data_IF_352266045438
#
_entry.id   IF_352266045438
#
_cell.length_a   1.000
_cell.length_b   1.000
_cell.length_c   1.000
_cell.angle_alpha   90.00
_cell.angle_beta   90.00
_cell.angle_gamma   90.00
#
_symmetry.space_group_name_H-M   'P 1'
#
loop_
_entity.id
_entity.type
_entity.pdbx_description
1 polymer ?
#
# COMPACT_ATOMS: atom_id res chain seq x y z
N UNK A 1 11.99 -48.53 -17.79
CA UNK A 1 11.28 -47.13 -17.62
C UNK A 1 11.09 -46.50 -19.09
N UNK A 2 9.55 -46.41 -19.64
CA UNK A 2 9.34 -46.41 -21.44
C UNK A 2 9.37 -44.87 -21.24
N UNK A 3 9.98 -44.01 -22.09
CA UNK A 3 10.21 -42.92 -22.92
C UNK A 3 8.98 -42.07 -22.19
N UNK A 4 7.96 -42.65 -22.29
CA UNK A 4 6.84 -42.09 -22.25
C UNK A 4 6.89 -41.77 -20.42
N UNK A 5 6.86 -42.93 -19.56
CA UNK A 5 7.46 -42.27 -17.91
C UNK A 5 8.19 -41.05 -18.13
N UNK A 6 8.95 -41.07 -18.60
CA UNK A 6 9.90 -39.93 -17.97
C UNK A 6 9.42 -38.58 -18.53
N UNK A 7 8.63 -38.70 -19.28
CA UNK A 7 7.51 -37.06 -20.43
C UNK A 7 6.66 -36.96 -19.41
N UNK A 8 6.02 -37.73 -18.79
CA UNK A 8 4.69 -37.54 -18.08
C UNK A 8 5.50 -36.94 -16.54
N UNK A 9 6.43 -37.85 -16.46
CA UNK A 9 7.52 -37.13 -14.90
C UNK A 9 7.98 -35.77 -14.92
N UNK A 10 8.58 -35.34 -16.21
CA UNK A 10 9.03 -34.01 -16.40
C UNK A 10 8.19 -33.43 -16.16
N UNK A 11 6.86 -33.39 -17.31
CA UNK A 11 5.74 -32.47 -16.86
C UNK A 11 5.22 -32.17 -15.78
N UNK A 12 4.51 -33.39 -14.67
CA UNK A 12 4.49 -33.26 -13.04
C UNK A 12 5.21 -32.70 -12.94
N UNK A 13 6.71 -32.81 -12.35
CA UNK A 13 7.92 -32.22 -11.72
C UNK A 13 7.63 -30.74 -12.22
N UNK A 14 7.65 -30.19 -13.69
CA UNK A 14 7.56 -28.71 -14.23
C UNK A 14 6.38 -28.23 -13.60
N UNK A 15 5.28 -28.72 -13.90
CA UNK A 15 3.42 -28.26 -12.93
C UNK A 15 3.75 -28.31 -11.62
N UNK A 16 4.35 -29.02 -10.67
CA UNK A 16 4.90 -28.55 -9.26
C UNK A 16 5.47 -27.93 -8.99
N UNK A 17 7.11 -27.64 -9.92
CA UNK A 17 8.25 -26.79 -9.40
C UNK A 17 7.98 -25.11 -10.05
N UNK A 18 7.22 -25.14 -11.25
CA UNK A 18 6.49 -23.78 -11.91
C UNK A 18 5.48 -23.41 -11.84
N UNK A 19 4.76 -24.92 -11.37
CA UNK A 19 3.36 -24.28 -11.05
C UNK A 19 2.94 -23.30 -10.00
N UNK A 20 3.88 -22.17 -9.99
CA UNK A 20 3.60 -21.39 -9.18
C UNK A 20 2.03 -21.13 -9.34
N UNK A 21 0.78 -21.35 -8.86
CA UNK A 21 -0.24 -20.74 -9.09
C UNK A 21 -0.08 -19.26 -8.63
N UNK A 22 -0.28 -18.55 -9.89
CA UNK A 22 -0.19 -17.04 -8.97
C UNK A 22 -1.84 -17.00 -8.47
N UNK A 23 -1.72 -16.59 -7.28
CA UNK A 23 -2.84 -16.20 -6.58
C UNK A 23 -3.13 -14.77 -7.40
N UNK A 24 -4.63 -14.98 -7.93
CA UNK A 24 -4.74 -13.88 -8.66
C UNK A 24 -5.47 -12.83 -7.39
N UNK A 25 -4.81 -11.95 -7.45
CA UNK A 25 -5.02 -10.66 -6.47
C UNK A 25 -6.10 -10.15 -6.59
N UNK A 26 -6.92 -10.62 -5.77
CA UNK A 26 -8.81 -10.35 -5.34
C UNK A 26 -8.95 -9.12 -4.92
N UNK A 27 -9.78 -8.25 -4.85
CA UNK A 27 -10.28 -7.07 -4.55
C UNK A 27 -11.05 -7.45 -2.79
N UNK A 28 -10.45 -6.74 -2.17
CA UNK A 28 -11.08 -6.94 -0.75
C UNK A 28 -11.57 -6.10 -0.48
N UNK A 29 -13.00 -6.60 0.45
CA UNK A 29 -13.49 -5.95 1.45
C UNK A 29 -13.27 -5.21 2.96
N UNK A 30 -12.11 -4.84 2.63
CA UNK A 30 -11.15 -4.07 4.18
C UNK A 30 -10.90 -2.90 3.67
N UNK A 31 -11.08 -1.63 4.62
CA UNK A 31 -10.98 -0.44 4.15
C UNK A 31 -10.07 0.21 5.21
N UNK A 32 -9.27 0.90 4.90
CA UNK A 32 -8.20 1.94 5.90
C UNK A 32 -8.44 3.05 5.99
N UNK A 33 -8.88 3.93 6.96
CA UNK A 33 -8.89 5.75 6.73
C UNK A 33 -7.33 5.63 7.60
N UNK A 34 -6.36 6.39 6.91
CA UNK A 34 -4.83 6.38 7.51
C UNK A 34 -4.91 7.97 7.77
N UNK A 35 -4.75 8.61 9.18
CA UNK A 35 -4.82 9.86 9.60
C UNK A 35 -4.26 10.53 10.46
N UNK A 36 -2.86 10.37 9.79
CA UNK A 36 -1.47 11.40 10.47
C UNK A 36 -1.97 12.91 10.72
N UNK A 37 -2.81 13.53 9.86
CA UNK A 37 -3.11 14.56 9.97
C UNK A 37 -4.67 15.00 11.47
N UNK A 38 -4.33 13.99 12.16
CA UNK A 38 -5.08 14.01 13.36
C UNK A 38 -4.34 14.34 14.46
N UNK A 39 -3.11 14.72 14.19
CA UNK A 39 -1.97 15.15 15.29
C UNK A 39 -2.61 16.66 15.32
N UNK A 40 -3.07 17.48 14.28
CA UNK A 40 -2.80 18.54 14.76
C UNK A 40 -4.65 18.65 15.12
N UNK A 41 -4.80 19.36 16.26
CA UNK A 41 -6.21 19.56 16.71
C UNK A 41 -7.21 20.58 15.57
N UNK A 42 -6.58 21.11 15.03
CA UNK A 42 -7.39 22.08 13.87
C UNK A 42 -7.48 21.64 12.47
N UNK A 43 -6.63 20.08 12.24
CA UNK A 43 -6.92 19.39 10.80
C UNK A 43 -7.84 17.96 11.50
N UNK A 44 -8.28 18.00 12.53
CA UNK A 44 -9.12 16.99 12.80
C UNK A 44 -10.53 16.87 12.30
N UNK A 45 -11.45 16.02 11.46
CA UNK A 45 -12.53 15.91 11.01
C UNK A 45 -13.15 14.50 11.22
N UNK A 46 -14.02 14.58 12.23
CA UNK A 46 -14.24 13.21 12.37
C UNK A 46 -15.55 13.20 12.04
N UNK A 47 -16.22 14.49 10.96
CA UNK A 47 -17.66 14.59 10.17
C UNK A 47 -16.81 13.67 8.92
N UNK A 48 -15.56 13.89 8.83
CA UNK A 48 -15.44 13.33 7.19
C UNK A 48 -15.32 11.96 7.57
N UNK A 49 -14.01 11.59 8.78
CA UNK A 49 -14.25 10.46 9.22
C UNK A 49 -15.22 9.40 9.39
N UNK A 50 -16.52 10.09 10.19
CA UNK A 50 -17.55 9.47 10.18
C UNK A 50 -18.53 9.08 9.04
N UNK A 51 -18.63 10.06 7.98
CA UNK A 51 -19.26 10.45 6.54
C UNK A 51 -18.98 8.84 6.16
N UNK A 52 -17.32 8.93 5.67
CA UNK A 52 -16.63 8.07 4.87
C UNK A 52 -16.99 6.65 5.73
N UNK A 53 -16.74 6.34 6.84
CA UNK A 53 -17.09 5.17 7.63
C UNK A 53 -18.75 4.60 6.93
N UNK A 54 -19.46 5.30 7.19
CA UNK A 54 -21.07 5.18 7.23
C UNK A 54 -20.86 4.64 5.88
N UNK A 55 -20.66 5.31 4.74
CA UNK A 55 -20.50 5.40 3.65
C UNK A 55 -20.18 4.04 3.02
N UNK A 56 -18.76 3.22 3.31
CA UNK A 56 -18.54 1.99 3.27
C UNK A 56 -18.41 0.94 3.89
N UNK A 57 -19.20 1.13 5.48
CA UNK A 57 -20.13 -0.34 6.20
C UNK A 57 -21.09 -0.20 5.01
N UNK A 58 -21.87 0.90 4.57
CA UNK A 58 -22.93 0.08 3.80
C UNK A 58 -22.67 -0.77 2.53
N UNK A 59 -21.91 -0.58 1.96
CA UNK A 59 -21.16 -0.95 0.99
C UNK A 59 -20.36 -2.74 1.72
N UNK A 60 -20.50 -2.75 3.25
CA UNK A 60 -19.75 -4.57 3.62
C UNK A 60 -18.83 -4.30 3.72
N UNK A 61 -18.23 -3.20 3.86
CA UNK A 61 -16.58 -2.53 3.92
C UNK A 61 -16.29 -3.18 5.58
N UNK A 62 -15.30 -3.99 6.16
CA UNK A 62 -14.80 -3.61 7.32
C UNK A 62 -14.12 -2.36 7.66
N UNK A 63 -13.87 -1.43 7.59
CA UNK A 63 -13.14 -0.29 7.92
C UNK A 63 -12.76 -0.28 9.54
N UNK A 64 -11.36 -0.07 9.30
CA UNK A 64 -10.90 0.55 10.25
C UNK A 64 -10.41 2.15 10.18
N UNK A 65 -10.29 2.66 11.18
CA UNK A 65 -9.40 4.14 11.19
C UNK A 65 -8.41 4.39 12.04
N UNK A 66 -7.31 4.79 11.72
CA UNK A 66 -6.04 4.51 12.54
C UNK A 66 -5.60 6.26 12.62
N UNK A 67 -6.00 6.65 13.59
CA UNK A 67 -4.79 8.39 13.95
C UNK A 67 -4.04 8.03 13.89
N UNK A 68 -3.13 10.06 14.47
CA UNK A 68 -1.80 9.75 14.30
C UNK A 68 -1.27 9.15 15.92
N UNK A 69 -1.87 8.76 16.51
CA UNK A 69 -1.01 8.05 17.50
C UNK A 69 -0.40 6.55 16.98
N UNK A 70 -1.36 5.73 15.89
CA UNK A 70 -0.67 4.65 15.44
C UNK A 70 -0.19 4.75 13.83
N UNK A 71 -0.26 5.71 13.14
CA UNK A 71 0.38 5.85 11.80
C UNK A 71 2.11 6.04 11.80
N UNK A 72 2.75 5.65 12.56
CA UNK A 72 3.97 5.75 12.14
C UNK A 72 5.01 4.80 11.58
N UNK A 73 6.22 4.68 11.36
CA UNK A 73 6.76 4.12 10.36
C UNK A 73 6.46 2.54 10.28
N UNK A 74 6.86 2.26 11.46
CA UNK A 74 6.53 0.34 11.61
C UNK A 74 5.02 0.27 10.88
N UNK A 75 3.65 1.04 11.41
CA UNK A 75 2.54 0.70 10.81
C UNK A 75 2.88 1.07 8.89
N UNK A 76 3.56 1.78 8.90
CA UNK A 76 3.70 2.15 7.03
C UNK A 76 4.30 1.03 6.36
N UNK A 77 4.91 0.16 6.95
CA UNK A 77 6.52 -0.68 6.77
C UNK A 77 5.12 -2.45 6.59
N UNK A 78 4.06 -2.23 6.77
CA UNK A 78 2.97 -3.36 7.06
C UNK A 78 1.68 -3.52 5.84
N UNK A 79 1.88 -1.75 5.49
CA UNK A 79 0.65 -1.02 4.38
C UNK A 79 0.25 -2.25 4.01
N UNK A 80 1.07 -3.00 2.93
CA UNK A 80 0.39 -3.90 1.91
C UNK A 80 0.21 -5.20 2.67
N UNK A 81 0.83 -5.18 3.75
CA UNK A 81 0.24 -6.62 4.06
C UNK A 81 -1.00 -7.37 4.81
N UNK A 82 -1.85 -5.88 5.01
CA UNK A 82 -2.96 -5.87 5.61
C UNK A 82 -4.01 -5.91 4.79
N UNK A 83 -3.77 -6.23 3.47
CA UNK A 83 -5.06 -6.71 2.59
C UNK A 83 -6.06 -5.56 2.61
N UNK A 84 -6.03 -4.66 1.93
CA UNK A 84 -7.21 -2.96 2.13
C UNK A 84 -7.16 -3.06 0.64
N UNK A 85 -8.99 -3.00 0.37
CA UNK A 85 -9.17 -2.79 -1.01
C UNK A 85 -9.30 -1.72 -1.16
N UNK A 86 -9.39 -1.06 -0.11
CA UNK A 86 -9.54 0.87 -0.32
C UNK A 86 -8.67 1.54 1.09
N UNK A 87 -7.92 2.24 0.80
CA UNK A 87 -7.49 3.23 1.55
C UNK A 87 -7.24 5.08 1.17
N UNK A 88 -7.65 5.55 2.08
CA UNK A 88 -7.76 6.52 2.42
C UNK A 88 -6.67 7.24 3.04
N UNK A 89 -5.37 8.05 2.57
CA UNK A 89 -4.22 8.73 3.05
C UNK A 89 -4.62 9.85 3.59
N UNK A 90 -4.98 10.16 4.49
CA UNK A 90 -4.91 11.88 5.22
C UNK A 90 -4.04 12.08 5.82
N UNK A 91 -3.06 12.73 4.97
CA UNK A 91 -1.41 12.58 5.18
C UNK A 91 -1.13 14.42 4.83
N UNK A 92 -0.12 15.02 5.04
CA UNK A 92 0.70 15.71 4.37
C UNK A 92 1.55 15.02 3.26
N UNK A 93 1.95 15.85 2.68
CA UNK A 93 2.46 15.41 1.05
C UNK A 93 3.35 16.71 0.91
N UNK A 94 4.81 16.48 0.41
CA UNK A 94 5.85 17.43 0.09
C UNK A 94 6.50 17.19 -1.25
N UNK A 95 6.73 17.91 -1.50
CA UNK A 95 7.91 17.76 -3.06
C UNK A 95 9.49 17.62 -2.45
N UNK A 96 10.00 16.43 -2.64
CA UNK A 96 11.55 16.25 -1.98
C UNK A 96 12.27 17.61 -2.50
N UNK A 97 13.13 18.48 -1.77
CA UNK A 97 13.84 19.29 -2.34
C UNK A 97 15.31 18.71 -3.53
N UNK A 98 15.42 19.19 -4.71
CA UNK A 98 16.09 19.11 -5.23
C UNK A 98 15.75 17.53 -6.66
N UNK A 99 14.47 17.10 -6.17
CA UNK A 99 13.84 16.12 -7.32
C UNK A 99 12.54 16.58 -7.63
N UNK A 100 11.91 15.64 -8.29
CA UNK A 100 10.35 15.44 -8.70
C UNK A 100 10.31 14.66 -8.29
N UNK A 101 10.08 14.31 -6.57
CA UNK A 101 8.81 13.18 -6.61
C UNK A 101 7.98 13.59 -5.27
N UNK A 102 7.21 13.46 -5.02
CA UNK A 102 6.25 13.65 -3.69
C UNK A 102 6.62 12.53 -2.76
N UNK A 103 7.13 12.94 -1.73
CA UNK A 103 7.06 12.34 -0.17
C UNK A 103 5.69 12.24 0.59
N UNK A 104 5.17 11.18 1.31
CA UNK A 104 4.27 11.13 1.96
C UNK A 104 4.50 11.13 3.59
N UNK A 105 3.97 11.84 4.54
CA UNK A 105 4.51 12.26 5.47
C UNK A 105 3.89 10.96 6.57
N UNK A 106 4.54 10.69 7.78
CA UNK A 106 4.31 9.68 8.64
C UNK A 106 3.65 10.38 9.77
N UNK A 107 3.46 10.02 11.12
CA UNK A 107 2.93 10.86 11.94
C UNK A 107 4.10 10.78 13.28
N UNK A 108 5.31 9.77 12.71
CA UNK A 108 6.24 9.72 13.49
C UNK A 108 7.28 10.67 13.07
N UNK A 109 7.84 11.74 14.91
CA UNK A 109 8.97 12.60 14.67
C UNK A 109 10.12 11.94 13.88
N UNK A 110 11.17 12.96 13.31
CA UNK A 110 11.90 12.66 12.56
C UNK A 110 13.44 12.44 13.47
N UNK A 111 13.88 11.10 13.84
CA UNK A 111 15.23 10.86 14.26
C UNK A 111 16.25 10.30 13.38
N UNK A 112 17.54 10.68 13.26
CA UNK A 112 18.78 10.73 12.33
C UNK A 112 18.93 9.62 13.00
N UNK A 113 19.20 8.65 14.40
CA UNK A 113 19.48 7.76 14.51
C UNK A 113 18.63 6.22 14.26
N UNK A 114 17.67 7.03 13.78
CA UNK A 114 16.66 5.58 13.87
C UNK A 114 16.16 5.27 12.60
N UNK A 115 16.01 3.88 11.95
CA UNK A 115 15.83 3.45 10.43
C UNK A 115 16.87 3.91 9.60
N UNK A 116 18.34 4.03 10.25
CA UNK A 116 19.40 3.96 9.42
C UNK A 116 19.46 3.44 8.13
N UNK A 117 19.41 2.83 7.99
CA UNK A 117 19.69 1.69 6.77
C UNK A 117 18.21 2.04 5.78
N UNK A 118 16.65 2.08 6.20
CA UNK A 118 15.95 3.22 5.53
C UNK A 118 16.22 4.35 4.85
N UNK A 119 16.88 5.26 5.81
CA UNK A 119 17.49 6.44 5.86
C UNK A 119 18.80 6.23 4.55
N UNK A 120 19.44 5.78 4.42
CA UNK A 120 20.95 5.37 3.86
C UNK A 120 20.50 5.13 2.73
N UNK A 121 19.12 4.36 2.56
CA UNK A 121 18.65 3.88 0.38
C UNK A 121 17.40 4.60 0.49
N UNK A 122 17.17 6.00 0.96
CA UNK A 122 16.38 6.67 0.80
C UNK A 122 14.75 6.90 0.81
N UNK A 123 14.65 5.44 1.42
CA UNK A 123 13.30 5.47 1.39
C UNK A 123 12.41 6.16 2.68
N UNK A 124 13.13 6.22 3.78
CA UNK A 124 12.63 7.57 4.32
C UNK A 124 13.43 8.66 4.29
N UNK A 125 12.95 9.55 4.72
CA UNK A 125 13.33 11.21 4.41
C UNK A 125 12.62 11.95 5.52
N UNK A 126 13.48 13.44 5.56
CA UNK A 126 13.22 14.23 6.57
C UNK A 126 12.01 14.76 6.14
N UNK A 127 11.03 14.91 6.23
CA UNK A 127 9.76 16.05 5.66
C UNK A 127 10.08 17.02 6.93
N UNK A 128 9.63 17.72 6.35
CA UNK A 128 9.50 19.56 7.27
C UNK A 128 8.29 20.31 6.98
N UNK A 129 7.54 20.68 8.19
CA UNK A 129 6.39 21.23 8.60
C UNK A 129 6.49 22.49 8.85
N UNK A 130 6.21 23.52 8.51
CA UNK A 130 5.84 25.09 9.13
C UNK A 130 4.81 25.06 9.49
N UNK A 131 4.17 24.99 11.06
CA UNK A 131 2.92 25.04 11.64
C UNK A 131 3.53 26.18 12.45
N UNK A 132 3.00 27.29 12.63
CA UNK A 132 2.95 28.71 13.33
C UNK A 132 4.22 29.08 13.10
N UNK A 133 5.05 29.11 12.49
CA UNK A 133 6.57 29.28 12.82
C UNK A 133 7.57 28.23 13.42
N UNK A 134 6.84 27.73 13.81
CA UNK A 134 7.46 26.36 14.10
C UNK A 134 7.94 25.20 13.28
N UNK A 135 9.18 24.54 12.92
CA UNK A 135 9.80 23.83 11.86
C UNK A 135 9.58 22.42 13.01
N UNK A 136 8.44 21.46 12.26
CA UNK A 136 8.46 20.61 12.96
C UNK A 136 8.98 19.29 12.20
N UNK A 137 10.04 18.53 12.03
CA UNK A 137 10.09 17.42 11.31
C UNK A 137 10.05 16.06 11.64
N UNK A 138 9.38 15.24 10.80
CA UNK A 138 8.31 13.96 10.75
C UNK A 138 9.44 13.31 9.44
N UNK A 139 9.19 11.45 9.93
CA UNK A 139 9.55 10.92 8.88
C UNK A 139 8.69 10.85 7.34
N UNK A 140 8.82 11.15 6.31
CA UNK A 140 8.26 10.84 5.59
C UNK A 140 8.65 9.86 4.18
N UNK A 141 7.88 8.92 3.81
CA UNK A 141 8.20 7.52 2.86
C UNK A 141 8.23 7.85 1.54
N UNK A 142 9.54 7.61 0.37
CA UNK A 142 9.35 7.71 -0.84
C UNK A 142 8.47 6.42 -1.88
N UNK A 143 8.74 6.82 -2.83
CA UNK A 143 7.74 5.83 -3.95
C UNK A 143 8.68 4.28 -3.44
N UNK A 144 10.00 4.66 -3.37
CA UNK A 144 10.61 3.11 -3.21
C UNK A 144 10.29 2.71 -2.03
N UNK A 145 10.19 3.27 -1.03
CA UNK A 145 9.42 2.38 -0.08
C UNK A 145 8.00 1.70 0.11
N UNK A 146 7.19 2.32 -0.98
CA UNK A 146 6.35 1.57 -1.62
C UNK A 146 6.79 0.36 -2.21
N UNK A 147 7.61 0.62 -3.02
CA UNK A 147 7.81 -0.88 -4.19
C UNK A 147 8.67 -1.71 -3.15
N UNK A 148 9.15 -1.54 -2.20
CA UNK A 148 9.99 -2.57 -0.83
C UNK A 148 8.91 -3.14 0.19
N UNK A 149 7.30 -2.55 -0.08
CA UNK A 149 7.08 -2.84 1.44
C UNK A 149 6.27 -4.82 0.87
N UNK A 150 6.96 -5.54 2.22
CA UNK A 150 6.50 -6.79 2.15
C UNK A 150 4.82 -6.94 1.42
N UNK A 151 3.88 -7.75 1.31
CA UNK A 151 2.65 -7.74 0.59
C UNK A 151 2.17 -6.88 -0.91
N UNK A 152 0.67 -6.97 -0.68
CA UNK A 152 0.21 -6.49 -2.02
C UNK A 152 -0.35 -5.81 -1.53
N UNK A 153 -1.50 -4.58 -2.86
CA UNK A 153 -2.03 -4.25 -2.36
C UNK A 153 -3.48 -4.76 -3.31
N UNK A 154 -4.52 -5.59 -2.76
CA UNK A 154 -5.60 -6.49 -3.50
C UNK A 154 -6.44 -5.98 -4.60
N UNK A 155 -5.63 -5.12 -6.07
CA UNK A 155 -6.69 -4.23 -6.29
C UNK A 155 -7.30 -3.21 -6.22
N UNK A 156 -6.48 -2.48 -4.60
CA UNK A 156 -6.59 -1.80 -4.39
C UNK A 156 -7.10 0.04 -5.04
N UNK A 157 -7.87 0.63 -4.64
CA UNK A 157 -8.53 2.29 -4.72
C UNK A 157 -7.57 2.81 -3.71
N UNK A 158 -6.78 3.53 -4.10
CA UNK A 158 -6.01 4.62 -2.83
C UNK A 158 -6.29 5.99 -3.11
N UNK A 159 -6.68 6.98 -2.50
CA UNK A 159 -6.75 8.25 -2.34
C UNK A 159 -5.53 8.76 -1.33
N UNK A 160 -5.16 9.52 -1.76
CA UNK A 160 -3.84 10.32 -1.31
C UNK A 160 -4.04 11.98 -1.22
N UNK A 161 -4.53 12.32 0.10
CA UNK A 161 -5.52 13.35 -0.12
C UNK A 161 -4.31 14.81 0.46
N UNK A 162 -3.21 14.65 0.32
CA UNK A 162 -1.78 15.60 0.26
C UNK A 162 -1.60 16.46 -0.33
N UNK A 163 -0.96 17.37 -0.72
CA UNK A 163 -0.82 18.62 -1.80
C UNK A 163 -0.03 17.72 -2.70
N UNK A 164 -0.34 18.22 -4.17
CA UNK A 164 0.75 17.62 -4.90
C UNK A 164 0.72 16.04 -5.06
N UNK A 165 0.15 15.31 -4.36
CA UNK A 165 0.02 13.92 -4.79
C UNK A 165 0.04 13.36 -6.05
N UNK A 166 -0.36 13.93 -6.56
CA UNK A 166 -0.72 13.43 -8.34
C UNK A 166 -0.31 14.71 -9.28
N UNK A 167 0.47 14.80 -9.36
CA UNK A 167 0.88 16.31 -10.44
C UNK A 167 1.91 15.14 -11.46
N UNK A 168 1.71 16.03 -12.59
CA UNK A 168 2.48 15.52 -14.08
C UNK A 168 4.14 15.44 -14.14
N UNK A 169 4.37 16.67 -12.65
CA UNK A 169 5.72 16.29 -13.23
C UNK A 169 6.39 15.63 -11.61
N UNK A 170 5.96 15.02 -10.98
CA UNK A 170 6.32 14.88 -9.41
C UNK A 170 5.69 14.19 -8.54
N UNK A 171 4.38 13.51 -8.76
CA UNK A 171 3.29 12.85 -7.99
C UNK A 171 3.07 11.60 -8.72
N UNK A 172 3.60 11.68 -9.76
CA UNK A 172 3.45 10.24 -10.97
C UNK A 172 4.28 9.10 -9.98
N UNK A 173 5.85 9.00 -9.93
CA UNK A 173 5.95 7.83 -9.01
C UNK A 173 6.00 7.02 -7.76
N UNK A 174 5.07 8.24 -7.03
CA UNK A 174 4.27 7.34 -6.19
C UNK A 174 3.09 6.57 -6.06
N UNK A 175 2.32 7.20 -7.31
CA UNK A 175 1.16 6.84 -7.92
C UNK A 175 1.65 5.51 -8.53
N UNK A 176 2.37 5.40 -9.31
CA UNK A 176 3.09 4.44 -10.29
C UNK A 176 4.20 3.14 -8.63
N UNK A 177 4.30 3.36 -7.88
CA UNK A 177 4.74 2.48 -6.34
C UNK A 177 3.56 1.85 -6.39
N UNK A 178 2.58 2.70 -5.86
CA UNK A 178 1.09 1.90 -5.35
C UNK A 178 0.64 1.04 -6.68
N UNK A 179 0.48 1.40 -8.04
CA UNK A 179 -0.17 0.41 -8.94
C UNK A 179 0.61 -0.86 -9.32
N UNK A 180 1.90 -0.42 -9.32
CA UNK A 180 3.05 -1.54 -9.41
C UNK A 180 2.91 -2.52 -8.42
N UNK A 181 2.64 -2.22 -7.06
CA UNK A 181 2.49 -2.89 -5.86
C UNK A 181 0.89 -3.60 -5.69
N UNK A 182 0.47 -3.66 -7.05
CA UNK A 182 -1.12 -4.12 -7.12
C UNK A 182 -2.20 -3.47 -7.10
N UNK A 183 -1.95 -1.34 -6.65
CA UNK A 183 -3.39 -0.96 -6.69
C UNK A 183 -3.84 -0.45 -8.31
N UNK A 184 -5.37 -0.64 -8.33
CA UNK A 184 -5.84 -0.89 -9.62
C UNK A 184 -6.17 0.65 -9.70
N UNK A 185 -6.08 1.71 -9.03
CA UNK A 185 -6.41 3.17 -9.16
C UNK A 185 -5.48 3.56 -7.79
N UNK A 186 -4.53 4.95 -8.37
CA UNK A 186 -3.92 6.12 -7.49
C UNK A 186 -5.00 7.46 -7.79
N UNK A 187 -5.46 7.72 -6.71
CA UNK A 187 -6.20 9.41 -6.91
C UNK A 187 -5.66 10.21 -6.36
N UNK A 188 -5.56 11.48 -6.77
CA UNK A 188 -4.90 12.28 -5.48
C UNK A 188 -4.73 13.65 -6.59
N UNK A 189 -4.02 14.75 -5.89
CA UNK A 189 -4.41 16.21 -6.13
C UNK A 189 -3.17 16.50 -6.96
N UNK A 190 -3.51 17.50 -7.83
CA UNK A 190 -2.36 17.71 -8.92
C UNK A 190 -1.67 19.02 -8.16
N UNK A 191 -2.42 19.75 -7.26
CA UNK A 191 -1.68 20.85 -7.10
C UNK A 191 -1.88 21.48 -5.33
N UNK A 192 -2.02 22.44 -4.58
CA UNK A 192 -2.28 22.32 -3.60
C UNK A 192 -3.42 22.38 -2.57
N UNK A 193 -3.68 22.06 -1.64
CA UNK A 193 -5.27 21.49 -1.66
C UNK A 193 -5.22 21.59 0.25
N UNK A 194 -5.87 22.51 0.67
CA UNK A 194 -6.44 23.01 2.19
C UNK A 194 -6.87 21.80 2.68
N UNK A 195 -6.95 21.11 3.87
CA UNK A 195 -7.48 19.91 4.80
C UNK A 195 -8.81 19.71 4.41
N UNK A 196 -9.25 21.01 4.84
CA UNK A 196 -10.81 21.30 4.92
C UNK A 196 -11.54 21.07 3.38
N UNK A 197 -10.80 21.50 2.13
CA UNK A 197 -11.48 21.28 0.96
C UNK A 197 -10.90 19.82 0.78
N UNK A 198 -9.86 19.13 0.81
CA UNK A 198 -9.85 17.74 0.47
C UNK A 198 -10.71 16.97 1.32
N UNK A 199 -10.62 17.18 2.71
CA UNK A 199 -11.98 16.21 3.32
C UNK A 199 -13.84 16.20 2.43
N UNK A 200 -13.95 17.68 2.23
CA UNK A 200 -15.01 17.81 1.48
C UNK A 200 -15.17 16.89 0.05
N UNK A 201 -13.95 17.04 -0.21
CA UNK A 201 -14.22 16.74 -1.80
C UNK A 201 -14.43 15.31 -2.05
N UNK A 202 -13.09 14.29 -1.66
CA UNK A 202 -13.28 13.32 -1.03
C UNK A 202 -14.60 12.80 -0.53
N UNK A 203 -15.02 13.00 0.69
CA UNK A 203 -16.35 12.38 1.18
C UNK A 203 -17.36 12.53 0.09
N UNK A 204 -17.73 13.61 -1.26
CA UNK A 204 -18.43 13.29 -2.29
C UNK A 204 -17.87 12.24 -2.82
N UNK A 205 -16.40 12.15 -3.11
CA UNK A 205 -15.81 11.50 -3.85
C UNK A 205 -16.53 10.15 -3.94
N UNK A 206 -16.25 9.55 -2.58
CA UNK A 206 -16.48 8.08 -2.16
C UNK A 206 -18.23 8.30 -2.20
N UNK A 207 -19.05 8.74 -1.69
CA UNK A 207 -20.09 9.06 -2.37
C UNK A 207 -20.46 8.39 -3.69
N UNK A 208 -19.81 9.37 -4.33
CA UNK A 208 -20.35 9.40 -6.44
C UNK A 208 -19.82 7.56 -6.42
N UNK A 209 -18.84 7.14 -6.05
CA UNK A 209 -18.37 5.93 -6.65
C UNK A 209 -18.97 4.98 -5.75
N UNK A 210 -19.77 5.01 -4.51
CA UNK A 210 -19.90 3.98 -4.00
C UNK A 210 -21.96 4.17 -3.95
N UNK A 211 -22.26 4.99 -3.59
CA UNK A 211 -23.62 4.98 -3.30
C UNK A 211 -24.04 5.55 -5.02
N UNK A 212 -23.40 6.32 -5.64
CA UNK A 212 -23.88 6.60 -7.27
C UNK A 212 -23.36 5.68 -7.87
N UNK A 213 -22.33 4.68 -7.63
CA UNK A 213 -21.87 3.74 -8.83
C UNK A 213 -21.41 4.55 -10.16
N UNK A 214 -20.17 5.64 -9.82
CA UNK A 214 -20.17 6.65 -10.77
C UNK A 214 -19.08 5.64 -11.64
N UNK A 215 -18.35 6.03 -12.55
CA UNK A 215 -17.25 5.72 -13.32
C UNK A 215 -16.21 6.30 -12.28
N UNK A 216 -14.82 6.31 -12.19
CA UNK A 216 -13.82 6.65 -11.87
C UNK A 216 -13.80 7.87 -12.08
N UNK A 217 -13.58 7.96 -13.39
CA UNK A 217 -13.24 9.10 -14.46
C UNK A 217 -14.20 10.32 -14.04
N UNK A 218 -15.75 10.14 -14.08
CA UNK A 218 -16.88 10.92 -13.65
C UNK A 218 -16.46 10.91 -12.15
N UNK A 219 -16.78 10.35 -11.37
CA UNK A 219 -16.55 10.91 -9.97
C UNK A 219 -15.56 11.79 -9.58
N UNK A 220 -14.16 11.60 -10.26
CA UNK A 220 -13.05 12.59 -10.19
C UNK A 220 -12.98 13.76 -10.89
N UNK A 221 -13.73 13.44 -11.82
CA UNK A 221 -13.91 15.05 -12.60
C UNK A 221 -15.08 15.84 -12.17
N UNK A 222 -15.80 15.34 -11.13
CA UNK A 222 -16.59 15.75 -10.46
C UNK A 222 -16.53 16.85 -9.16
N UNK A 223 -15.11 16.62 -8.69
CA UNK A 223 -14.92 16.86 -7.60
C UNK A 223 -14.31 18.11 -8.03
N UNK A 224 -14.60 19.74 -7.10
CA UNK A 224 -14.39 20.70 -7.01
C UNK A 224 -12.82 21.23 -7.31
N UNK A 225 -12.52 22.13 -8.09
CA UNK A 225 -11.18 22.39 -7.88
C UNK A 225 -10.42 23.67 -6.89
N UNK A 226 -9.42 23.86 -6.58
CA UNK A 226 -9.43 24.65 -5.23
C UNK A 226 -7.97 25.49 -5.86
N UNK A 227 -8.13 27.03 -6.00
CA UNK A 227 -6.98 27.48 -6.08
C UNK A 227 -7.01 28.40 -4.90
N UNK A 228 -5.37 28.28 -4.79
CA UNK A 228 -4.13 28.46 -4.03
C UNK A 228 -3.07 29.41 -4.11
N UNK A 229 -2.87 30.49 -4.06
CA UNK A 229 -1.85 30.99 -4.28
C UNK A 229 -1.81 31.21 -5.55
N UNK A 230 -2.80 31.38 -6.32
CA UNK A 230 -2.96 31.31 -8.04
C UNK A 230 -2.83 30.28 -8.93
N UNK A 231 -2.23 28.81 -8.36
CA UNK A 231 -2.28 27.70 -8.82
C UNK A 231 -3.49 27.00 -8.43
N UNK A 232 -4.23 26.57 -9.52
CA UNK A 232 -5.61 25.44 -9.60
C UNK A 232 -4.65 23.91 -9.35
N UNK A 233 -5.52 23.57 -8.28
CA UNK A 233 -5.62 22.09 -7.99
C UNK A 233 -6.61 21.35 -8.47
N UNK A 234 -6.00 20.04 -8.61
CA UNK A 234 -7.27 19.39 -9.43
C UNK A 234 -6.84 18.03 -8.56
N UNK A 235 -8.78 17.41 -8.75
CA UNK A 235 -8.32 16.02 -8.64
C UNK A 235 -8.31 15.24 -9.90
N UNK A 236 -7.08 14.28 -9.74
CA UNK A 236 -7.00 13.50 -10.88
C UNK A 236 -6.57 12.53 -10.15
N UNK A 237 -6.77 11.02 -11.19
CA UNK A 237 -6.23 9.79 -11.01
C UNK A 237 -5.08 9.07 -12.09
N UNK A 238 -4.64 8.19 -11.45
CA UNK A 238 -3.25 6.89 -12.21
C UNK A 238 -3.23 5.37 -12.05
N UNK A 239 -3.48 4.85 -13.34
CA UNK A 239 -3.10 5.00 -14.89
C UNK A 239 -4.55 5.80 -15.36
N UNK A 240 -3.88 6.99 -15.93
CA UNK A 240 -5.06 8.32 -16.77
C UNK A 240 -5.81 6.86 -18.01
N UNK A 241 -5.86 6.23 -17.64
CA UNK A 241 -5.83 5.07 -19.13
C UNK A 241 -8.22 4.70 -18.97
N UNK A 242 -8.55 4.17 -20.05
CA UNK A 242 -9.87 4.31 -20.44
C UNK A 242 -10.44 3.22 -19.53
N UNK A 243 -9.87 2.43 -19.28
CA UNK A 243 -10.15 0.94 -18.08
C UNK A 243 -10.10 1.25 -16.70
N UNK A 244 -9.11 2.31 -16.56
CA UNK A 244 -8.97 2.32 -14.91
C UNK A 244 -10.55 3.41 -14.97
N UNK A 245 -10.54 4.60 -15.77
CA UNK A 245 -11.61 5.60 -15.64
C UNK A 245 -12.57 4.94 -15.94
N UNK A 246 -13.33 3.99 -16.37
CA UNK A 246 -14.54 3.91 -16.84
C UNK A 246 -14.81 2.35 -15.53
N UNK A 247 -14.23 1.88 -14.75
CA UNK A 247 -14.35 1.15 -13.83
C UNK A 247 -15.20 1.75 -12.89
N UNK A 248 -16.07 0.86 -12.57
CA UNK A 248 -17.25 1.10 -11.59
C UNK A 248 -16.67 0.42 -10.10
N UNK A 249 -16.81 0.69 -8.75
CA UNK A 249 -16.38 0.08 -7.52
C UNK A 249 -17.25 -1.10 -7.53
N UNK A 250 -18.44 -1.08 -7.52
CA UNK A 250 -19.45 -1.97 -7.75
C UNK A 250 -18.98 -3.62 -8.35
N UNK A 251 -18.08 -2.78 -9.63
CA UNK A 251 -18.10 -4.48 -10.17
C UNK A 251 -16.88 -5.07 -9.58
N UNK A 252 -16.17 -4.36 -8.48
CA UNK A 252 -14.53 -5.02 -7.88
C UNK A 252 -15.38 -5.48 -6.75
N UNK A 253 -16.25 -5.19 -5.93
CA UNK A 253 -17.32 -5.21 -5.17
C UNK A 253 -17.92 -6.76 -5.30
N UNK A 254 -18.68 -7.07 -6.16
CA UNK A 254 -19.27 -7.95 -7.37
C UNK A 254 -18.05 -8.84 -7.40
N UNK A 255 -16.87 -8.48 -8.04
CA UNK A 255 -15.62 -9.90 -8.10
C UNK A 255 -15.49 -10.80 -6.64
N UNK A 256 -15.20 -9.65 -5.75
CA UNK A 256 -14.59 -10.04 -4.54
C UNK A 256 -15.83 -11.05 -3.66
N UNK A 257 -17.46 -10.49 -3.81
CA UNK A 257 -18.61 -11.61 -2.78
C UNK A 257 -18.20 -12.84 -4.22
N UNK A 258 -18.28 -12.65 -5.42
CA UNK A 258 -18.60 -14.29 -6.18
C UNK A 258 -17.38 -14.74 -5.87
N UNK A 259 -16.03 -14.70 -5.16
CA UNK A 259 -15.10 -15.08 -4.71
C UNK A 259 -15.14 -15.55 -3.38
N UNK A 260 -15.90 -15.30 -2.76
CA UNK A 260 -16.38 -15.48 -1.03
C UNK A 260 -17.15 -16.57 -1.30
N UNK A 261 -18.33 -16.67 -2.29
CA UNK A 261 -19.14 -17.70 -1.92
C UNK A 261 -18.66 -19.01 -2.73
N UNK A 262 -17.22 -18.99 -3.87
CA UNK A 262 -16.70 -20.02 -4.20
C UNK A 262 -16.28 -20.71 -3.58
N UNK A 263 -15.41 -20.16 -2.74
CA UNK A 263 -14.51 -20.82 -1.34
C UNK A 263 -15.61 -21.55 -0.51
N UNK A 264 -16.22 -20.77 0.23
CA UNK A 264 -17.61 -20.86 0.66
C UNK A 264 -18.36 -22.74 0.53
N UNK A 265 -18.30 -22.32 -0.87
CA UNK A 265 -19.30 -23.83 -1.72
C UNK A 265 -17.96 -24.39 -1.69
N UNK A 266 -17.14 -24.98 -1.69
CA UNK A 266 -15.88 -26.01 -1.82
C UNK A 266 -15.57 -26.58 -0.63
N UNK A 267 -15.42 -25.27 0.48
CA UNK A 267 -15.22 -25.85 1.81
C UNK A 267 -16.42 -26.39 2.36
N UNK A 268 -18.01 -26.17 2.04
CA UNK A 268 -18.72 -27.32 2.05
C UNK A 268 -18.96 -28.45 1.79
N UNK A 269 -18.64 -28.57 0.62
CA UNK A 269 -18.86 -30.02 -0.45
C UNK A 269 -17.44 -30.93 -0.03
N UNK A 270 -16.30 -29.89 0.91
CA UNK A 270 -15.29 -31.02 1.68
C UNK A 270 -15.11 -31.79 2.63
N UNK A 271 -16.53 -31.75 3.50
CA UNK A 271 -16.65 -32.14 4.64
C UNK A 271 -17.72 -33.42 4.38
N UNK A 272 -18.66 -33.30 3.37
CA UNK A 272 -19.52 -34.32 3.31
C UNK A 272 -19.16 -36.03 2.39
N UNK A 273 -17.72 -36.06 2.10
CA UNK A 273 -17.80 -37.07 1.50
C UNK A 273 -16.40 -38.14 2.10
N UNK A 274 -16.52 -38.61 3.26
CA UNK A 274 -15.77 -39.58 3.74
C UNK A 274 -16.57 -40.55 5.11
N UNK A 275 -17.71 -41.30 4.54
CA UNK A 275 -17.67 -42.23 5.48
C UNK A 275 -18.91 -43.07 4.65
N UNK A 276 -18.73 -44.14 3.73
CA UNK A 276 -18.92 -45.24 3.61
C UNK A 276 -18.60 -46.16 2.89
N UNK A 277 -18.46 -47.54 3.71
CA UNK A 277 -18.14 -48.45 3.09
C UNK A 277 -16.81 -48.80 2.47
N UNK A 278 -16.00 -49.28 3.30
CA UNK A 278 -15.44 -51.10 3.16
C UNK A 278 -14.67 -51.59 4.77
N UNK A 279 -15.37 -52.63 5.23
CA UNK A 279 -14.52 -52.91 6.45
C UNK A 279 -13.59 -53.92 5.45
N UNK A 280 -12.24 -53.71 5.83
CA UNK A 280 -11.36 -55.05 5.72
C UNK A 280 -10.44 -55.14 6.99
N UNK A 281 -10.27 -56.19 7.64
CA UNK A 281 -9.38 -56.33 8.81
C UNK A 281 -7.55 -55.84 9.02
N UNK A 282 -7.84 -55.82 10.04
CA UNK A 282 -6.80 -55.48 10.83
C UNK A 282 -5.59 -56.79 10.59
N UNK A 283 -4.32 -55.99 10.38
CA UNK A 283 -3.06 -57.34 10.50
C UNK A 283 -1.83 -56.07 10.70
N UNK A 284 -1.31 -56.29 12.24
CA UNK A 284 -0.68 -55.89 12.69
C UNK A 284 0.74 -56.72 12.31
N UNK A 285 1.79 -56.25 11.88
CA UNK A 285 3.26 -56.48 12.62
C UNK A 285 4.31 -55.91 12.06
N UNK A 286 5.68 -55.93 12.70
CA UNK A 286 6.78 -55.62 12.46
C UNK A 286 7.36 -54.39 12.00
N UNK A 287 8.21 -53.99 12.70
CA UNK A 287 9.49 -52.65 12.64
C UNK A 287 10.84 -53.39 11.78
N UNK A 288 11.47 -53.04 11.06
CA UNK A 288 12.98 -53.25 10.91
C UNK A 288 13.44 -52.39 9.75
N UNK A 289 14.17 -51.03 10.36
CA UNK A 289 15.49 -51.03 10.17
C UNK A 289 16.45 -51.72 9.47
N UNK A 290 16.88 -50.94 8.36
CA UNK A 290 18.34 -50.93 8.06
C UNK A 290 18.70 -49.81 7.09
N UNK A 291 19.83 -48.93 7.62
CA UNK A 291 20.89 -48.19 7.24
C UNK A 291 21.91 -48.38 6.26
N UNK A 292 22.33 -47.02 5.50
CA UNK A 292 23.61 -47.27 4.89
C UNK A 292 23.67 -47.70 3.50
N UNK A 293 24.04 -46.50 2.52
CA UNK A 293 25.87 -46.40 2.32
C UNK A 293 25.75 -44.54 1.70
N UNK A 294 26.63 -44.17 2.18
CA UNK A 294 27.82 -42.86 2.00
C UNK A 294 27.62 -42.03 1.04
N UNK A 295 27.61 -41.03 1.47
CA UNK A 295 28.87 -39.78 2.14
C UNK A 295 29.87 -40.16 1.25
N UNK A 296 30.38 -38.98 0.59
CA UNK A 296 31.96 -38.52 0.25
C UNK A 296 31.17 -37.36 -0.65
N UNK A 297 31.73 -36.28 0.08
CA UNK A 297 32.98 -35.54 0.13
C UNK A 297 33.07 -34.45 1.05
N UNK A 298 33.92 -33.97 1.62
CA UNK A 298 34.47 -33.78 3.22
C UNK A 298 34.61 -31.44 2.39
N UNK A 299 34.51 -31.21 3.49
CA UNK A 299 34.25 -29.05 3.07
C UNK A 299 36.05 -28.73 3.04
N UNK A 300 35.83 -27.84 2.58
CA UNK A 300 36.87 -27.27 2.62
C UNK A 300 36.47 -25.07 3.19
N UNK A 301 37.48 -25.08 4.26
CA UNK A 301 37.42 -24.39 5.10
C UNK A 301 38.02 -22.69 4.48
N UNK A 302 37.34 -21.60 4.90
CA UNK A 302 37.77 -20.32 4.99
C UNK A 302 38.54 -19.58 4.25
N UNK A 303 39.12 -18.20 4.46
CA UNK A 303 38.69 -17.21 5.64
C UNK A 303 37.85 -15.88 5.23
N UNK A 304 37.66 -15.36 6.38
CA UNK A 304 37.07 -13.73 6.68
C UNK A 304 38.00 -12.75 6.45
N UNK A 305 37.74 -11.67 5.62
CA UNK A 305 38.41 -10.31 5.69
C UNK A 305 38.06 -9.42 6.35
N UNK A 306 38.71 -8.69 7.23
CA UNK A 306 38.27 -6.96 8.12
C UNK A 306 38.78 -6.64 7.31
N UNK A 307 37.80 -5.33 7.33
CA UNK A 307 38.51 -3.97 6.74
C UNK A 307 38.41 -2.50 7.36
N UNK A 308 39.24 -2.02 7.95
CA UNK A 308 39.26 -0.86 9.00
C UNK A 308 37.96 0.22 8.55
N UNK A 309 37.77 0.42 9.39
CA UNK A 309 37.23 2.27 9.28
C UNK A 309 38.19 3.20 9.09
N UNK A 310 37.66 4.25 8.17
CA UNK A 310 37.88 5.30 8.29
C UNK A 310 37.48 6.77 8.15
N UNK A 311 37.22 7.84 8.84
CA UNK A 311 36.97 8.91 9.34
C UNK A 311 36.96 9.71 8.11
N UNK A 312 35.88 10.40 7.79
CA UNK A 312 35.90 11.84 7.09
C UNK A 312 35.38 12.61 7.15
N UNK A 313 35.87 14.22 8.01
CA UNK A 313 35.02 14.94 8.69
C UNK A 313 35.38 15.82 7.53
N UNK A 314 34.23 16.68 6.79
CA UNK A 314 34.40 18.31 6.60
C UNK A 314 32.77 18.42 6.04
N UNK A 315 32.30 19.54 6.60
CA UNK A 315 32.17 21.04 6.30
C UNK A 315 31.28 21.30 4.77
N UNK A 316 30.44 21.66 4.66
CA UNK A 316 30.05 23.32 4.94
C UNK A 316 28.85 23.37 4.73
N UNK A 317 28.07 24.33 5.23
CA UNK A 317 26.74 25.34 5.43
C UNK A 317 26.60 26.14 4.11
N UNK A 318 25.26 25.60 3.36
CA UNK A 318 24.71 27.47 2.83
C UNK A 318 23.15 27.20 3.37
N UNK A 319 22.94 28.04 4.36
CA UNK A 319 21.77 28.46 4.61
C UNK A 319 20.98 29.40 3.58
N UNK A 320 20.22 28.90 2.72
CA UNK A 320 18.94 29.72 2.01
C UNK A 320 17.88 30.11 2.47
N UNK A 321 17.76 31.34 2.81
CA UNK A 321 16.17 31.60 3.53
C UNK A 321 15.33 31.85 3.15
N UNK A 322 13.73 31.18 2.37
CA UNK A 322 12.89 31.97 1.92
C UNK A 322 11.73 32.36 3.36
N UNK A 323 11.25 33.27 3.51
CA UNK A 323 10.77 33.95 3.69
C UNK A 323 9.14 33.56 3.66
N UNK A 324 8.62 32.73 4.65
CA UNK A 324 6.82 33.17 4.18
C UNK A 324 6.37 34.09 4.91
N UNK A 325 5.73 35.05 4.47
CA UNK A 325 5.26 35.91 4.42
C UNK A 325 3.08 35.59 4.81
N UNK A 326 2.60 35.73 5.70
CA UNK A 326 1.00 35.63 5.40
C UNK A 326 0.64 36.69 4.50
N UNK A 327 -0.34 35.59 4.31
CA UNK A 327 -1.42 36.87 3.91
C UNK A 327 -2.84 37.30 5.05
N UNK A 328 -3.45 38.37 4.75
CA UNK A 328 -4.12 38.73 5.70
C UNK A 328 -5.53 38.16 5.20
N UNK A 329 -6.32 38.01 6.63
CA UNK A 329 -7.86 37.64 6.04
C UNK A 329 -8.70 37.94 4.99
#
# INVERSE_FOLDING_TARGET
MTLSALIVLGVVVYHFLWGVSETEVKFSLKAAIIDPLSEDEFLRNQTFVNTVTDILKRHNFDVTYYDYTQTNVEFFRKLAENNYGVILLRTHAALREGDSTVDLFTSERYDITRYSDLQGRRLLVMGKLNISGEVRKYFAFSSNFIRELPGVFPKSIVVAMGCQTLNQTSGISMAKAFCEKGATVYIGWSGWVSASHTDKEIAKLIQRLFDGNEPIKNAVKNATPEMIGGTISELVFYPAMDEVGNLKISDLINEAQASNKSVKKAGLNGYGDVVKTTSVKRFNSFATVAYSWLRRFSPVSCPSFNFLISSARCSSSKTSIVHFSKSPR
#
